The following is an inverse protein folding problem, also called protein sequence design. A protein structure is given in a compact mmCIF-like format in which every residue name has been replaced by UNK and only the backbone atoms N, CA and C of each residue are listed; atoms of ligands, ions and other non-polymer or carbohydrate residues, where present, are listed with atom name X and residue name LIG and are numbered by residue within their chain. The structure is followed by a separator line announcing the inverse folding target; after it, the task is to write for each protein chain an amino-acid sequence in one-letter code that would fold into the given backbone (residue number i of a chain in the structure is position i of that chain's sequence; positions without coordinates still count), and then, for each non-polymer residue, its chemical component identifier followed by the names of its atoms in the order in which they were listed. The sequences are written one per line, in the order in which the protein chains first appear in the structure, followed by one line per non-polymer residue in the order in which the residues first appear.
data_IF_292795252415
#
_entry.id   IF_292795252415
#
_cell.length_a   1.000
_cell.length_b   1.000
_cell.length_c   1.000
_cell.angle_alpha   90.00
_cell.angle_beta   90.00
_cell.angle_gamma   90.00
#
_symmetry.space_group_name_H-M   'P 1'
#
loop_
_entity.id
_entity.type
_entity.pdbx_description
1 polymer ?
#
# COMPACT_ATOMS: atom_id res chain seq x y z
N UNK A 1 41.37 -30.79 -21.49
CA UNK A 1 41.05 -30.14 -20.25
C UNK A 1 39.81 -29.66 -20.15
N UNK A 2 38.81 -30.69 -20.12
CA UNK A 2 37.04 -30.20 -19.79
C UNK A 2 37.12 -29.80 -19.08
N UNK A 3 37.10 -28.76 -18.07
CA UNK A 3 36.61 -28.39 -16.56
C UNK A 3 35.75 -27.34 -16.52
N UNK A 4 35.42 -26.40 -17.16
CA UNK A 4 34.96 -25.36 -17.11
C UNK A 4 33.79 -24.89 -18.01
N UNK A 5 33.00 -25.71 -18.64
CA UNK A 5 31.44 -25.62 -19.27
C UNK A 5 30.24 -25.34 -18.49
N UNK A 6 30.12 -26.26 -17.02
CA UNK A 6 29.28 -26.60 -16.24
C UNK A 6 28.47 -25.11 -15.56
N UNK A 7 29.30 -24.16 -15.46
CA UNK A 7 28.84 -22.62 -14.28
C UNK A 7 28.46 -22.25 -15.09
N UNK A 8 28.18 -21.58 -16.54
CA UNK A 8 28.42 -20.43 -17.38
C UNK A 8 26.74 -20.90 -18.32
N UNK A 9 25.83 -20.28 -17.51
CA UNK A 9 24.64 -20.02 -18.27
C UNK A 9 23.89 -21.32 -18.55
N UNK A 10 22.84 -21.38 -17.56
CA UNK A 10 21.59 -21.99 -17.41
C UNK A 10 20.23 -21.30 -16.24
N UNK A 11 20.08 -19.46 -17.04
CA UNK A 11 19.12 -19.71 -16.47
C UNK A 11 17.70 -19.73 -17.14
N UNK A 12 17.91 -20.86 -18.18
CA UNK A 12 16.28 -21.12 -18.95
C UNK A 12 15.86 -22.82 -18.32
N UNK A 13 17.00 -23.37 -17.92
CA UNK A 13 16.34 -24.64 -17.30
C UNK A 13 15.00 -24.42 -16.16
N UNK A 14 14.25 -24.17 -16.88
CA UNK A 14 12.87 -24.54 -16.01
C UNK A 14 12.69 -25.84 -15.38
N UNK A 15 13.21 -26.15 -14.36
CA UNK A 15 12.75 -27.62 -13.78
C UNK A 15 11.44 -28.09 -14.24
N UNK A 16 10.88 -28.98 -15.11
CA UNK A 16 9.73 -29.26 -15.54
C UNK A 16 9.50 -30.22 -14.45
N UNK A 17 8.76 -30.37 -13.95
CA UNK A 17 8.17 -31.36 -12.61
C UNK A 17 7.39 -32.30 -14.21
N UNK A 18 7.60 -33.44 -14.58
CA UNK A 18 7.26 -34.35 -15.71
C UNK A 18 5.37 -34.59 -15.36
N UNK A 19 5.51 -34.29 -13.86
CA UNK A 19 4.09 -35.29 -13.55
C UNK A 19 3.45 -34.15 -12.64
N UNK A 20 2.45 -33.63 -12.47
CA UNK A 20 1.78 -33.08 -11.00
C UNK A 20 2.25 -33.82 -9.24
N UNK A 21 2.84 -33.26 -8.73
CA UNK A 21 3.02 -33.46 -7.45
C UNK A 21 2.29 -33.21 -6.35
N UNK A 22 1.67 -34.04 -5.78
CA UNK A 22 1.25 -33.45 -4.27
C UNK A 22 1.84 -32.82 -3.36
N UNK A 23 1.39 -31.70 -2.53
CA UNK A 23 1.82 -30.80 -1.49
C UNK A 23 3.14 -32.26 -0.78
N UNK A 24 3.06 -32.98 -0.18
CA UNK A 24 3.31 -33.40 0.45
C UNK A 24 4.61 -34.32 -0.08
N UNK A 25 4.44 -34.32 -1.07
CA UNK A 25 5.83 -34.88 -2.39
C UNK A 25 6.74 -33.63 -2.57
N UNK A 26 5.92 -33.15 -2.84
CA UNK A 26 7.18 -31.44 -3.12
C UNK A 26 7.65 -31.00 -1.79
N UNK A 27 7.56 -31.09 -0.44
CA UNK A 27 7.74 -30.86 0.69
C UNK A 27 8.91 -31.89 0.89
N UNK A 28 8.55 -33.28 0.65
CA UNK A 28 9.77 -34.17 0.88
C UNK A 28 11.26 -33.74 0.02
N UNK A 29 10.65 -33.31 -1.32
CA UNK A 29 11.51 -33.10 -2.43
C UNK A 29 12.32 -31.68 -1.70
N UNK A 30 11.91 -30.79 -1.37
CA UNK A 30 12.70 -29.59 -0.86
C UNK A 30 13.65 -29.72 0.26
N UNK A 31 13.13 -30.64 1.50
CA UNK A 31 13.79 -30.93 2.57
C UNK A 31 14.97 -31.76 2.12
N UNK A 32 15.00 -32.89 1.30
CA UNK A 32 15.94 -33.59 0.85
C UNK A 32 17.41 -33.26 -0.15
N UNK A 33 16.72 -31.74 -1.00
CA UNK A 33 17.91 -31.39 -1.77
C UNK A 33 18.04 -29.76 -1.10
N UNK A 34 19.30 -29.28 -0.90
CA UNK A 34 19.93 -28.75 -0.19
C UNK A 34 19.87 -27.24 -1.25
N UNK A 35 19.88 -26.94 -1.71
CA UNK A 35 20.01 -25.84 -2.77
C UNK A 35 18.20 -25.01 -2.86
N UNK A 36 17.24 -25.64 -2.37
CA UNK A 36 15.77 -25.42 -2.36
C UNK A 36 15.57 -24.83 -1.04
N UNK A 37 16.16 -23.98 -0.31
CA UNK A 37 15.50 -23.77 1.09
C UNK A 37 14.75 -22.14 0.41
N UNK A 38 14.73 -21.52 -0.55
CA UNK A 38 14.01 -19.99 -0.60
C UNK A 38 12.59 -21.04 -1.05
N UNK A 39 12.52 -22.34 -1.79
CA UNK A 39 11.35 -22.63 -2.25
C UNK A 39 10.89 -23.44 -0.87
N UNK A 40 11.57 -23.79 -0.26
CA UNK A 40 10.70 -24.56 1.31
C UNK A 40 10.25 -23.50 1.96
N UNK A 41 10.77 -22.16 2.67
CA UNK A 41 10.36 -21.46 2.84
C UNK A 41 9.09 -20.68 2.18
N UNK A 42 9.07 -20.15 0.87
CA UNK A 42 8.00 -20.15 0.91
C UNK A 42 6.93 -21.08 0.33
N UNK A 43 6.97 -22.67 0.57
CA UNK A 43 5.92 -23.39 0.89
C UNK A 43 4.96 -23.65 2.46
N UNK A 44 6.20 -23.33 3.13
CA UNK A 44 5.95 -22.96 4.79
C UNK A 44 4.87 -21.76 4.89
N UNK A 45 5.56 -20.72 4.31
CA UNK A 45 5.03 -19.54 4.58
C UNK A 45 3.81 -18.82 4.42
N UNK A 46 2.84 -18.81 4.37
CA UNK A 46 1.57 -18.70 4.51
C UNK A 46 1.69 -17.31 3.21
N UNK A 47 0.52 -17.41 2.41
CA UNK A 47 0.88 -16.37 1.02
C UNK A 47 0.52 -14.86 1.95
N UNK A 48 1.40 -14.33 1.19
CA UNK A 48 1.31 -12.83 1.77
C UNK A 48 -0.02 -12.06 1.25
N UNK A 49 -0.61 -11.46 2.21
CA UNK A 49 -1.90 -11.07 2.24
C UNK A 49 -1.86 -9.88 0.59
N UNK A 50 -2.60 -10.11 -0.14
CA UNK A 50 -2.52 -8.88 -1.53
C UNK A 50 -3.39 -8.21 -1.28
N UNK A 51 -3.75 -6.79 -1.46
CA UNK A 51 -4.54 -5.93 -1.02
C UNK A 51 -5.33 -5.70 -2.62
N UNK A 52 -6.89 -6.25 -2.68
CA UNK A 52 -7.37 -6.56 -3.61
C UNK A 52 -7.84 -4.90 -3.79
N UNK A 53 -8.00 -4.62 -5.45
CA UNK A 53 -7.95 -3.19 -6.20
C UNK A 53 -9.49 -3.18 -6.10
N UNK A 54 -10.15 -1.91 -5.22
CA UNK A 54 -11.77 -1.79 -4.78
C UNK A 54 -12.73 -1.14 -5.77
N UNK A 55 -11.67 0.08 -6.21
CA UNK A 55 -12.08 0.63 -7.41
C UNK A 55 -11.41 0.42 -8.90
N UNK A 56 -11.96 0.92 -9.51
CA UNK A 56 -10.83 1.53 -11.05
C UNK A 56 -9.94 2.08 -10.96
N UNK A 57 -10.23 2.59 -10.69
CA UNK A 57 -9.53 3.93 -10.84
C UNK A 57 -7.83 3.39 -9.43
N UNK A 58 -8.26 2.77 -8.45
CA UNK A 58 -6.86 2.09 -7.83
C UNK A 58 -6.04 1.47 -8.95
N UNK A 59 -4.61 1.77 -8.95
CA UNK A 59 -3.92 0.98 -9.59
C UNK A 59 -2.76 0.13 -8.46
N UNK A 60 -2.13 -0.94 -8.50
CA UNK A 60 -1.00 -1.33 -7.88
C UNK A 60 0.30 -0.06 -7.77
N UNK A 61 0.09 0.94 -8.20
CA UNK A 61 1.22 1.70 -7.93
C UNK A 61 0.74 2.64 -6.89
N UNK A 62 -0.77 3.46 -6.82
CA UNK A 62 -1.13 3.87 -5.89
C UNK A 62 -1.42 3.60 -4.33
N UNK A 63 -1.69 2.05 -4.51
CA UNK A 63 -1.00 1.32 -3.48
C UNK A 63 0.45 1.15 -2.77
N UNK A 64 1.46 1.86 -3.79
CA UNK A 64 2.48 1.87 -2.73
C UNK A 64 3.29 3.01 -2.86
N UNK A 65 2.69 4.10 -3.15
CA UNK A 65 2.87 5.69 -3.04
C UNK A 65 3.20 6.24 -1.97
N UNK A 66 4.07 7.27 -1.41
CA UNK A 66 4.89 7.48 -0.02
C UNK A 66 3.20 7.94 0.19
N UNK A 67 2.90 7.56 1.45
CA UNK A 67 1.41 7.85 1.91
C UNK A 67 0.34 7.44 1.76
N UNK A 68 0.29 5.96 1.02
CA UNK A 68 -0.26 4.93 0.85
C UNK A 68 -0.89 4.19 2.28
N UNK A 69 -0.29 4.06 3.29
CA UNK A 69 -0.35 3.83 4.43
C UNK A 69 -1.20 4.44 5.84
N UNK A 70 -1.29 5.61 4.98
CA UNK A 70 -1.97 6.71 5.91
C UNK A 70 -3.48 6.32 5.88
N UNK A 71 -4.46 5.77 5.08
CA UNK A 71 -5.46 5.76 4.46
C UNK A 71 -6.11 4.30 5.54
N UNK A 72 -5.28 3.21 5.78
CA UNK A 72 -4.94 2.45 7.27
C UNK A 72 -5.66 2.96 8.56
N UNK A 73 -6.30 2.31 8.98
CA UNK A 73 -7.16 2.25 10.93
C UNK A 73 -5.21 2.54 11.51
N UNK A 74 -4.86 2.90 12.22
CA UNK A 74 -3.71 2.96 12.62
C UNK A 74 -2.34 3.19 11.80
N UNK A 75 -2.36 3.75 10.86
CA UNK A 75 -1.78 4.20 9.66
C UNK A 75 -0.20 4.74 9.58
N UNK A 76 0.70 5.00 9.54
CA UNK A 76 1.93 6.11 9.77
C UNK A 76 2.32 6.47 8.47
N UNK A 77 3.11 7.60 9.09
CA UNK A 77 3.83 8.38 8.06
C UNK A 77 5.51 8.81 8.80
N UNK A 78 5.93 9.55 8.02
CA UNK A 78 7.51 9.55 8.24
C UNK A 78 7.72 11.10 8.93
N UNK A 79 8.33 11.47 9.94
CA UNK A 79 8.50 12.75 10.29
C UNK A 79 9.95 13.55 9.61
N UNK A 80 10.00 14.66 10.04
CA UNK A 80 10.86 15.22 9.33
C UNK A 80 11.97 15.20 9.44
N UNK A 81 12.47 14.28 10.67
CA UNK A 81 13.36 13.43 11.18
C UNK A 81 13.51 12.00 10.56
N UNK A 82 13.14 11.37 9.95
CA UNK A 82 12.68 10.18 9.07
C UNK A 82 11.62 9.06 9.77
N UNK A 83 11.75 9.35 10.98
CA UNK A 83 11.37 8.33 12.01
C UNK A 83 9.43 7.76 11.49
N UNK A 84 9.80 6.62 11.44
CA UNK A 84 8.15 5.98 11.04
C UNK A 84 7.12 6.37 12.79
N UNK A 85 6.50 7.82 12.26
CA UNK A 85 5.16 7.62 13.66
C UNK A 85 3.97 7.55 13.03
N UNK A 86 2.89 7.25 13.92
CA UNK A 86 1.31 7.01 13.82
C UNK A 86 1.23 8.13 13.17
N UNK A 87 0.40 8.12 12.00
CA UNK A 87 -0.78 9.07 11.42
C UNK A 87 -1.33 9.32 11.64
N UNK A 88 -1.59 10.49 12.64
CA UNK A 88 -2.48 11.57 13.23
C UNK A 88 -2.84 12.69 12.24
N UNK A 89 -4.14 12.38 12.08
CA UNK A 89 -5.24 13.51 11.06
C UNK A 89 -5.49 14.84 11.87
N UNK A 90 -3.79 15.54 11.44
CA UNK A 90 -3.71 16.74 11.75
C UNK A 90 -4.28 17.73 10.42
N UNK A 91 -5.44 17.19 10.48
CA UNK A 91 -6.77 18.32 9.56
C UNK A 91 -7.20 19.45 10.59
N UNK A 92 -7.59 20.01 10.72
CA UNK A 92 -7.76 20.93 11.36
C UNK A 92 -9.47 20.86 11.11
N UNK A 93 -10.37 20.29 12.25
CA UNK A 93 -11.54 19.75 12.11
C UNK A 93 -12.06 20.67 11.23
N UNK A 94 -12.93 21.00 10.33
CA UNK A 94 -13.42 22.02 9.55
C UNK A 94 -13.91 23.44 10.86
N UNK A 95 -12.87 24.63 11.06
CA UNK A 95 -13.19 24.97 11.37
C UNK A 95 -14.54 25.76 12.08
N UNK A 96 -14.84 25.78 13.03
CA UNK A 96 -16.42 25.60 13.55
C UNK A 96 -17.38 26.82 12.29
N UNK A 97 -17.68 26.24 11.73
CA UNK A 97 -18.24 26.97 10.54
C UNK A 97 -18.68 28.93 10.85
N UNK A 98 -18.04 29.82 10.88
CA UNK A 98 -18.52 31.13 11.35
C UNK A 98 -19.83 31.39 11.14
N UNK A 99 -20.58 31.49 12.33
CA UNK A 99 -21.79 32.05 12.24
C UNK A 99 -22.10 32.62 11.62
N UNK A 100 -23.52 32.91 10.44
CA UNK A 100 -23.32 33.72 9.65
C UNK A 100 -23.93 34.51 10.33
N UNK A 101 -23.46 36.22 10.39
CA UNK A 101 -24.05 37.08 10.79
C UNK A 101 -23.94 38.12 9.47
N UNK A 102 -25.49 39.49 9.24
CA UNK A 102 -25.34 39.87 8.30
C UNK A 102 -24.02 41.05 8.48
N UNK A 103 -23.36 41.02 7.30
CA UNK A 103 -22.29 41.95 6.90
C UNK A 103 -21.13 41.14 6.69
N UNK A 104 -21.10 40.33 7.62
CA UNK A 104 -19.37 39.52 7.74
C UNK A 104 -19.25 39.27 6.21
N UNK A 105 -19.95 39.22 5.18
CA UNK A 105 -19.20 38.97 3.89
C UNK A 105 -18.52 40.45 3.30
N UNK A 106 -18.25 41.24 4.33
CA UNK A 106 -17.85 42.48 3.74
C UNK A 106 -17.59 43.07 2.30
N UNK A 107 -18.94 42.93 1.77
CA UNK A 107 -19.61 43.28 0.30
C UNK A 107 -20.38 44.73 0.72
N UNK A 108 -19.03 45.11 0.01
CA UNK A 108 -19.75 46.95 0.23
C UNK A 108 -21.20 47.15 -0.67
N UNK A 109 -22.14 46.93 -0.02
CA UNK A 109 -23.63 46.95 -0.90
C UNK A 109 -23.85 48.67 -0.51
N UNK A 110 -24.12 48.88 -2.30
CA UNK A 110 -24.48 50.42 -2.34
C UNK A 110 -25.30 51.10 -1.64
N UNK A 111 -25.82 50.53 -0.45
CA UNK A 111 -26.93 50.95 0.57
C UNK A 111 -27.16 50.23 1.76
N UNK A 112 -28.05 50.88 2.69
CA UNK A 112 -28.48 50.19 3.81
C UNK A 112 -29.10 49.09 3.60
N UNK A 113 -29.05 47.21 3.77
CA UNK A 113 -29.96 46.25 3.60
C UNK A 113 -31.25 46.35 3.76
N UNK A 114 -32.06 46.00 3.10
CA UNK A 114 -33.80 45.72 2.81
C UNK A 114 -33.96 45.82 4.97
N UNK A 115 -35.36 46.00 5.23
CA UNK A 115 -35.66 46.06 6.37
C UNK A 115 -36.32 44.56 6.98
N UNK A 116 -36.23 43.50 5.84
CA UNK A 116 -36.83 41.97 6.32
C UNK A 116 -35.78 41.17 6.39
N UNK A 117 -34.49 42.03 6.17
CA UNK A 117 -33.20 41.16 6.21
C UNK A 117 -32.48 41.22 7.64
N UNK A 118 -32.62 42.45 8.24
CA UNK A 118 -32.27 43.05 10.02
C UNK A 118 -33.00 42.16 10.78
N UNK A 119 -32.99 41.17 11.52
CA UNK A 119 -33.71 40.56 12.72
C UNK A 119 -32.90 40.74 14.37
#
# INVERSE_FOLDING_TARGET
SEQNLAFKGNQRMKSMFMRPQSLPELHRFYCQHTNFDKNRKKLISPEPFKQKLVLSTDNQLSLTLPGAERHKPGGTMRNIDGDVVLWRENTPRALIRPKWEPGALLLRVPGPPPLFLVK
#
